data_IF_862494893166
#
_entry.id   IF_862494893166
#
_cell.length_a   1.000
_cell.length_b   1.000
_cell.length_c   1.000
_cell.angle_alpha   90.00
_cell.angle_beta   90.00
_cell.angle_gamma   90.00
#
_symmetry.space_group_name_H-M   'P 1'
#
loop_
_entity.id
_entity.type
_entity.pdbx_description
1 polymer ?
#
# COMPACT_ATOMS: atom_id res chain seq x y z
N UNK A 1 21.42 -7.62 1.76
CA UNK A 1 19.73 -8.34 1.68
C UNK A 1 19.49 -8.35 0.30
N UNK A 2 19.13 -9.18 -0.70
CA UNK A 2 18.42 -9.16 -2.08
C UNK A 2 17.39 -8.90 -2.18
N UNK A 3 17.31 -7.81 -3.00
CA UNK A 3 16.05 -6.74 -3.40
C UNK A 3 14.74 -7.98 -4.25
N UNK A 4 13.69 -8.30 -3.65
CA UNK A 4 12.91 -8.97 -4.95
C UNK A 4 11.97 -9.93 -4.17
N UNK A 5 11.74 -10.96 -5.22
CA UNK A 5 11.01 -12.30 -4.20
C UNK A 5 11.26 -13.12 -4.66
N UNK A 6 11.41 -15.21 -4.39
CA UNK A 6 11.25 -15.93 -4.90
C UNK A 6 10.21 -16.16 -5.71
N UNK A 7 10.38 -16.39 -6.67
CA UNK A 7 9.43 -17.03 -8.46
C UNK A 7 8.20 -17.85 -7.41
N UNK A 8 8.61 -18.84 -6.61
CA UNK A 8 7.46 -19.46 -6.00
C UNK A 8 8.05 -19.89 -4.40
N UNK A 9 7.15 -19.35 -3.70
CA UNK A 9 6.75 -19.34 -2.24
C UNK A 9 6.63 -20.72 -1.87
N UNK A 10 5.57 -21.64 -2.02
CA UNK A 10 6.14 -23.21 -1.66
C UNK A 10 6.10 -23.35 -2.95
N UNK A 11 6.94 -24.64 -2.55
CA UNK A 11 7.28 -25.91 -3.36
C UNK A 11 7.53 -27.49 -2.58
N UNK A 12 6.85 -28.08 -3.27
CA UNK A 12 6.94 -29.52 -2.31
C UNK A 12 6.21 -29.01 -1.09
N UNK A 13 7.21 -29.59 -0.58
CA UNK A 13 6.59 -29.73 1.18
C UNK A 13 7.02 -28.41 1.99
N UNK A 14 7.75 -27.32 1.03
CA UNK A 14 8.66 -26.13 1.95
C UNK A 14 7.94 -25.29 1.57
N UNK A 15 7.98 -24.40 2.72
CA UNK A 15 6.83 -23.17 2.64
C UNK A 15 8.50 -21.39 2.83
N UNK A 16 8.54 -20.55 2.14
CA UNK A 16 8.92 -19.29 2.82
C UNK A 16 8.15 -18.33 3.11
N UNK A 17 8.79 -17.56 4.17
CA UNK A 17 7.80 -17.25 5.37
C UNK A 17 9.01 -15.86 5.18
N UNK A 18 8.69 -14.42 5.42
CA UNK A 18 9.24 -13.32 6.03
C UNK A 18 10.42 -13.41 5.13
N UNK A 19 11.86 -13.02 5.50
CA UNK A 19 12.62 -12.57 4.42
C UNK A 19 13.19 -13.53 3.34
N UNK A 20 13.07 -15.07 3.78
CA UNK A 20 13.10 -16.32 3.26
C UNK A 20 12.52 -16.54 1.76
N UNK A 21 11.21 -15.46 1.88
CA UNK A 21 10.23 -15.54 0.89
C UNK A 21 10.40 -14.27 -0.20
N UNK A 22 11.05 -13.38 0.61
CA UNK A 22 11.75 -12.38 -0.48
C UNK A 22 11.73 -10.82 0.85
N UNK A 23 11.83 -9.72 0.05
CA UNK A 23 12.29 -8.29 0.97
C UNK A 23 12.30 -7.29 -0.60
N UNK A 24 11.31 -5.90 0.19
CA UNK A 24 11.37 -4.86 -0.01
C UNK A 24 11.94 -4.00 0.77
N UNK A 25 12.32 -3.05 0.29
CA UNK A 25 12.87 -2.02 1.54
C UNK A 25 11.79 -1.58 2.56
N UNK A 26 12.35 -0.74 3.64
CA UNK A 26 11.10 -1.34 4.62
C UNK A 26 10.40 0.71 4.47
N UNK A 27 10.61 1.74 3.25
CA UNK A 27 9.78 2.72 3.04
C UNK A 27 7.85 2.58 3.75
N UNK A 28 7.97 1.17 3.32
CA UNK A 28 6.18 1.50 3.07
C UNK A 28 5.41 0.51 5.05
N UNK A 29 6.72 -0.07 5.41
CA UNK A 29 6.66 -0.67 6.94
C UNK A 29 6.04 -2.08 6.68
N UNK A 30 5.82 -2.75 5.19
CA UNK A 30 5.37 -3.66 4.96
C UNK A 30 5.85 -5.27 5.26
N UNK A 31 6.98 -5.23 5.87
CA UNK A 31 8.25 -6.99 6.46
C UNK A 31 7.03 -7.54 7.21
N UNK A 32 6.71 -7.21 8.47
CA UNK A 32 5.92 -7.67 8.88
C UNK A 32 5.00 -7.97 8.54
N UNK A 33 4.13 -6.97 7.71
CA UNK A 33 2.43 -7.60 7.40
C UNK A 33 2.92 -8.49 6.54
N UNK A 34 3.54 -8.54 5.34
CA UNK A 34 4.38 -9.86 4.08
C UNK A 34 4.36 -11.07 5.00
N UNK A 35 5.15 -11.03 6.40
CA UNK A 35 4.95 -12.58 6.73
C UNK A 35 4.02 -13.21 7.66
N UNK A 36 3.06 -12.00 8.13
CA UNK A 36 1.72 -12.37 8.32
C UNK A 36 0.72 -12.68 7.40
N UNK A 37 1.31 -11.92 6.19
CA UNK A 37 0.00 -12.26 5.37
C UNK A 37 0.46 -13.73 4.54
N UNK A 38 1.74 -14.36 4.25
CA UNK A 38 2.03 -15.76 3.95
C UNK A 38 1.65 -16.39 5.47
N UNK A 39 1.60 -16.38 7.01
CA UNK A 39 0.48 -17.25 7.14
C UNK A 39 -0.69 -17.45 7.33
N UNK A 40 -1.47 -16.36 7.16
CA UNK A 40 -2.81 -16.05 6.75
C UNK A 40 -3.37 -16.94 5.72
N UNK A 41 -2.68 -16.98 4.55
CA UNK A 41 -2.59 -17.54 3.21
C UNK A 41 -2.50 -19.04 3.24
N UNK A 42 -1.01 -19.12 3.99
CA UNK A 42 -0.90 -20.78 4.61
C UNK A 42 -2.33 -21.29 5.31
N UNK A 43 -2.83 -20.31 6.43
CA UNK A 43 -4.17 -21.27 7.05
C UNK A 43 -5.63 -21.38 6.00
N UNK A 44 -5.46 -20.76 5.04
CA UNK A 44 -6.54 -20.14 4.42
C UNK A 44 -6.08 -21.65 3.11
N UNK A 45 -5.24 -22.20 2.86
CA UNK A 45 -4.66 -22.81 1.99
C UNK A 45 -3.71 -24.49 2.43
N UNK A 46 -4.42 -24.22 3.74
CA UNK A 46 -3.61 -25.30 4.58
C UNK A 46 -3.93 -26.73 3.90
N UNK A 47 -3.18 -27.63 3.80
CA UNK A 47 -3.18 -28.90 3.14
C UNK A 47 -3.53 -29.92 3.91
N UNK A 48 -4.84 -30.40 3.86
CA UNK A 48 -5.00 -31.56 4.34
C UNK A 48 -3.81 -32.79 4.70
N UNK A 49 -4.37 -34.34 4.59
CA UNK A 49 -3.24 -35.20 4.83
C UNK A 49 -2.89 -35.48 3.09
N UNK A 50 -2.93 -34.57 2.19
CA UNK A 50 -2.22 -34.62 0.68
C UNK A 50 -1.83 -32.82 0.42
N UNK A 51 -0.50 -32.33 0.44
CA UNK A 51 -0.56 -31.10 -0.67
C UNK A 51 -0.97 -31.84 -1.89
N UNK A 52 -2.51 -30.79 -2.03
CA UNK A 52 -2.85 -30.46 -3.63
C UNK A 52 -2.18 -29.39 -4.27
N UNK A 53 -1.48 -29.75 -5.51
CA UNK A 53 -0.57 -28.91 -6.37
C UNK A 53 -1.54 -27.60 -6.37
N UNK A 54 -3.19 -27.68 -6.38
CA UNK A 54 -3.75 -26.32 -6.53
C UNK A 54 -3.62 -25.59 -5.51
N UNK A 55 -3.97 -25.79 -4.33
CA UNK A 55 -3.34 -25.16 -3.27
C UNK A 55 -2.26 -24.11 -2.92
N UNK A 56 -1.18 -24.81 -3.47
CA UNK A 56 0.22 -24.50 -3.46
C UNK A 56 0.33 -23.79 -4.51
N UNK A 57 -0.55 -23.93 -5.69
CA UNK A 57 -0.53 -23.08 -6.95
C UNK A 57 -1.28 -21.45 -6.11
N UNK A 58 -2.45 -21.74 -5.59
CA UNK A 58 -3.11 -20.52 -5.13
C UNK A 58 -2.25 -19.62 -4.17
N UNK A 59 -1.79 -20.50 -3.27
CA UNK A 59 -0.61 -19.77 -2.21
C UNK A 59 0.52 -18.96 -3.51
N UNK A 60 0.82 -19.20 -3.80
CA UNK A 60 1.95 -19.00 -4.56
C UNK A 60 1.53 -17.39 -5.65
N UNK A 61 0.28 -17.81 -6.16
CA UNK A 61 -0.63 -16.52 -6.97
C UNK A 61 -0.26 -15.37 -5.75
N UNK A 62 -1.19 -15.70 -5.10
CA UNK A 62 -1.93 -14.37 -3.50
C UNK A 62 -0.07 -13.96 -3.10
N UNK A 63 0.65 -14.66 -2.66
CA UNK A 63 2.06 -13.97 -2.36
C UNK A 63 2.39 -13.42 -3.28
N UNK A 64 2.45 -13.80 -4.77
CA UNK A 64 2.74 -12.96 -5.77
C UNK A 64 2.59 -11.65 -5.78
N UNK A 65 1.36 -11.62 -5.98
CA UNK A 65 0.27 -10.16 -5.97
C UNK A 65 0.77 -9.40 -4.56
N UNK A 66 0.84 -10.04 -3.54
CA UNK A 66 1.42 -9.17 -2.17
C UNK A 66 2.60 -8.59 -2.51
N UNK A 67 3.77 -9.08 -2.92
CA UNK A 67 4.80 -8.61 -2.98
C UNK A 67 4.63 -7.40 -4.33
N UNK A 68 4.42 -7.85 -5.20
CA UNK A 68 4.27 -7.26 -6.51
C UNK A 68 3.70 -5.97 -6.07
N UNK A 69 2.70 -6.01 -5.51
CA UNK A 69 1.86 -4.63 -5.30
C UNK A 69 2.53 -3.76 -3.93
N UNK A 70 3.39 -4.40 -3.02
CA UNK A 70 4.16 -4.17 -2.24
C UNK A 70 5.40 -3.28 -3.20
N UNK A 71 5.84 -4.00 -4.03
CA UNK A 71 7.11 -3.19 -4.98
C UNK A 71 6.30 -2.09 -5.62
N UNK A 72 5.21 -2.30 -6.16
CA UNK A 72 4.83 -0.73 -7.03
C UNK A 72 4.78 0.62 -6.07
N UNK A 73 4.06 0.09 -5.14
CA UNK A 73 3.49 0.96 -3.95
C UNK A 73 4.95 1.73 -3.55
N UNK A 74 5.88 0.94 -3.90
CA UNK A 74 7.16 1.46 -2.82
C UNK A 74 8.29 2.36 -4.33
N UNK A 75 7.75 1.91 -5.47
CA UNK A 75 8.26 1.93 -6.81
C UNK A 75 7.66 3.57 -6.96
N UNK A 76 6.52 4.04 -7.03
CA UNK A 76 5.69 5.27 -7.01
C UNK A 76 6.48 6.16 -6.23
N UNK A 77 6.88 6.03 -5.16
CA UNK A 77 7.39 7.45 -4.14
C UNK A 77 8.53 8.00 -5.18
N UNK A 78 9.85 6.86 -5.57
CA UNK A 78 11.00 7.12 -6.75
C UNK A 78 10.42 7.78 -7.56
N UNK A 79 9.49 7.19 -8.50
CA UNK A 79 8.70 7.36 -9.82
C UNK A 79 8.15 9.27 -9.84
N UNK A 80 7.82 9.08 -8.77
CA UNK A 80 7.10 10.65 -8.72
C UNK A 80 7.99 11.89 -7.89
N UNK A 81 9.38 11.61 -7.50
CA UNK A 81 10.45 12.49 -7.58
C UNK A 81 10.58 13.83 -8.31
N UNK A 82 10.56 14.79 -7.78
CA UNK A 82 10.94 16.13 -8.19
C UNK A 82 12.35 16.44 -8.33
N UNK A 83 13.22 15.53 -7.78
CA UNK A 83 14.67 15.91 -7.43
C UNK A 83 15.28 15.69 -8.95
N UNK A 84 16.43 16.57 -8.77
CA UNK A 84 17.10 16.36 -10.06
C UNK A 84 18.56 15.34 -10.21
N UNK A 85 18.85 15.07 -9.09
CA UNK A 85 20.68 13.99 -9.25
C UNK A 85 20.24 12.97 -10.05
N UNK A 86 21.73 12.23 -10.16
CA UNK A 86 22.06 11.38 -11.16
C UNK A 86 20.74 10.59 -10.55
N UNK A 87 20.93 9.88 -9.27
CA UNK A 87 20.39 8.85 -8.28
C UNK A 87 18.79 8.98 -8.74
N UNK A 88 18.06 10.34 -8.58
CA UNK A 88 16.75 10.38 -8.95
C UNK A 88 16.38 10.15 -10.63
N UNK A 89 17.48 11.18 -11.25
CA UNK A 89 17.07 10.45 -12.82
C UNK A 89 16.83 9.11 -12.77
N UNK A 90 17.66 8.51 -12.52
CA UNK A 90 17.92 6.82 -13.03
C UNK A 90 17.18 5.76 -12.20
N UNK A 91 16.59 6.37 -10.97
CA UNK A 91 15.37 5.70 -10.04
C UNK A 91 13.85 6.24 -11.09
N UNK A 92 13.58 7.43 -11.36
CA UNK A 92 12.74 7.45 -12.19
C UNK A 92 12.72 6.91 -13.41
N UNK A 93 13.45 6.58 -14.16
CA UNK A 93 13.51 5.72 -15.77
C UNK A 93 13.39 4.63 -15.70
N UNK A 94 12.95 3.85 -14.11
CA UNK A 94 13.07 2.13 -14.11
C UNK A 94 11.47 1.86 -14.18
N UNK A 95 11.22 0.98 -15.39
CA UNK A 95 10.01 0.66 -16.09
C UNK A 95 9.10 0.30 -14.76
N UNK A 96 7.95 0.62 -15.80
CA UNK A 96 6.42 0.47 -14.55
C UNK A 96 6.13 -0.65 -14.14
N UNK A 97 5.32 -1.71 -13.40
CA UNK A 97 4.60 -2.54 -14.11
C UNK A 97 3.63 -2.20 -14.93
N UNK A 98 2.95 -2.99 -15.75
CA UNK A 98 1.34 -2.55 -16.76
C UNK A 98 0.34 -2.38 -15.81
N UNK A 99 0.22 -2.99 -14.59
CA UNK A 99 -0.67 -2.78 -13.23
C UNK A 99 -0.54 -1.54 -13.17
N UNK A 100 0.52 -0.60 -12.84
CA UNK A 100 1.11 0.59 -12.16
C UNK A 100 0.64 1.67 -13.34
N UNK A 101 1.00 1.21 -14.70
CA UNK A 101 1.05 2.00 -15.59
C UNK A 101 -0.53 2.27 -15.70
N UNK A 102 -1.08 1.41 -15.71
CA UNK A 102 -2.84 1.37 -16.13
C UNK A 102 -3.44 1.96 -14.94
N UNK A 103 -3.28 1.99 -13.75
CA UNK A 103 -3.57 3.02 -12.66
C UNK A 103 -3.66 4.29 -12.74
N UNK A 104 -2.41 4.53 -12.55
CA UNK A 104 -1.48 5.83 -13.59
C UNK A 104 -2.28 6.58 -14.35
N UNK A 105 -2.65 5.28 -15.71
CA UNK A 105 -3.58 6.15 -17.14
C UNK A 105 -5.00 6.93 -15.93
N UNK A 106 -5.29 6.07 -15.33
CA UNK A 106 -6.89 6.35 -14.90
C UNK A 106 -6.95 7.19 -13.73
N UNK A 107 -5.85 7.63 -13.45
CA UNK A 107 -5.40 8.79 -12.36
C UNK A 107 -5.13 10.11 -12.64
N UNK A 108 -4.50 10.07 -13.88
CA UNK A 108 -3.74 11.02 -14.31
C UNK A 108 -5.23 11.78 -14.83
N UNK A 109 -6.36 11.26 -15.57
CA UNK A 109 -7.33 11.57 -16.42
C UNK A 109 -8.82 12.15 -15.30
N UNK A 110 -9.00 11.41 -14.48
CA UNK A 110 -9.38 11.50 -13.81
C UNK A 110 -9.15 11.80 -12.29
N UNK A 111 -8.83 11.43 -12.17
CA UNK A 111 -8.12 10.82 -10.24
C UNK A 111 -8.86 9.80 -10.29
N UNK A 112 -9.31 8.76 -10.81
CA UNK A 112 -9.90 7.64 -10.60
C UNK A 112 -8.69 6.71 -9.96
N UNK A 113 -8.76 6.08 -8.75
CA UNK A 113 -8.02 4.82 -8.44
C UNK A 113 -8.75 3.70 -7.59
N UNK A 114 -8.72 2.51 -8.56
CA UNK A 114 -9.82 1.69 -8.34
C UNK A 114 -9.43 0.45 -7.11
N UNK A 115 -10.22 0.74 -6.27
CA UNK A 115 -10.14 -0.66 -4.87
C UNK A 115 -9.95 -1.75 -5.95
N UNK A 116 -9.18 -2.64 -5.65
CA UNK A 116 -9.32 -4.23 -5.62
C UNK A 116 -9.03 -4.80 -4.58
N UNK A 117 -10.34 -5.84 -3.99
CA UNK A 117 -10.11 -6.31 -2.87
C UNK A 117 -9.01 -7.30 -2.55
N UNK A 118 -8.52 -7.13 -1.56
CA UNK A 118 -7.13 -7.78 -1.62
C UNK A 118 -6.00 -6.74 -1.48
N UNK A 119 -6.28 -5.69 -1.97
CA UNK A 119 -4.84 -5.12 -1.51
C UNK A 119 -4.09 -4.87 -0.58
N UNK A 120 -2.56 -4.63 -0.52
CA UNK A 120 -2.03 -4.43 0.54
C UNK A 120 -2.35 -2.59 0.96
N UNK A 121 -2.52 -1.85 0.35
CA UNK A 121 -3.14 -0.80 0.21
C UNK A 121 -3.97 -0.02 0.16
N UNK A 122 -5.07 0.54 0.55
CA UNK A 122 -5.80 1.32 0.30
C UNK A 122 -5.74 2.47 -0.58
N UNK A 123 -7.00 2.84 -1.03
CA UNK A 123 -6.69 3.85 -2.56
C UNK A 123 -6.77 5.26 -1.76
N UNK A 124 -6.64 5.33 -0.55
CA UNK A 124 -6.22 6.69 0.04
C UNK A 124 -4.90 6.74 -0.20
N UNK A 125 -4.09 5.55 0.51
CA UNK A 125 -2.77 5.69 0.61
C UNK A 125 -2.16 6.14 -0.99
N UNK A 126 -2.78 5.48 -2.24
CA UNK A 126 -2.22 6.08 -3.15
C UNK A 126 -2.76 7.78 -3.76
N UNK A 127 -3.83 8.24 -3.34
CA UNK A 127 -4.23 9.60 -3.45
C UNK A 127 -2.94 10.59 -2.13
N UNK A 128 -2.78 10.06 -1.17
CA UNK A 128 -1.78 10.71 -0.10
C UNK A 128 -0.29 11.14 -0.84
N UNK A 129 0.16 10.17 -1.88
CA UNK A 129 1.71 9.94 -2.49
C UNK A 129 1.51 10.53 -3.74
N UNK A 130 0.49 11.34 -4.27
CA UNK A 130 0.23 11.38 -5.79
C UNK A 130 -0.13 13.31 -5.39
N UNK A 131 -0.72 13.45 -4.06
CA UNK A 131 -0.84 14.83 -3.88
C UNK A 131 0.18 15.31 -2.68
N UNK A 132 1.10 14.40 -2.42
CA UNK A 132 2.58 14.93 -1.48
C UNK A 132 2.91 15.18 -2.21
N UNK A 133 3.29 14.81 -3.43
CA UNK A 133 4.10 15.01 -5.16
C UNK A 133 3.69 16.17 -5.96
N UNK A 134 2.47 16.65 -5.77
CA UNK A 134 1.86 17.66 -6.58
C UNK A 134 1.38 16.81 -8.18
N UNK A 135 0.86 15.59 -7.81
CA UNK A 135 0.67 15.12 -8.98
C UNK A 135 -0.78 15.20 -9.18
N UNK A 136 -1.47 15.69 -9.76
CA UNK A 136 -2.91 16.44 -9.90
C UNK A 136 -3.46 15.75 -11.23
N UNK A 137 -4.86 15.14 -11.38
CA UNK A 137 -5.54 14.66 -12.21
C UNK A 137 -5.93 16.01 -13.49
N UNK A 138 -5.87 15.46 -14.30
CA UNK A 138 -6.21 16.34 -15.33
C UNK A 138 -7.40 17.49 -15.68
N UNK A 139 -8.70 16.41 -14.83
CA UNK A 139 -9.51 17.17 -14.75
C UNK A 139 -10.10 16.27 -14.01
N UNK A 140 -11.22 17.04 -12.90
CA UNK A 140 -12.19 16.23 -11.76
C UNK A 140 -12.74 15.18 -12.73
N UNK A 141 -12.94 14.28 -11.79
CA UNK A 141 -14.21 13.11 -12.27
C UNK A 141 -15.38 13.67 -12.37
N UNK A 142 -16.21 13.16 -13.47
CA UNK A 142 -17.68 13.99 -13.64
C UNK A 142 -18.52 14.01 -12.41
N UNK A 143 -18.86 12.76 -11.79
CA UNK A 143 -19.41 12.78 -10.67
C UNK A 143 -19.42 14.29 -9.47
N UNK A 144 -18.21 14.91 -9.72
CA UNK A 144 -18.02 15.36 -8.85
C UNK A 144 -18.64 17.31 -9.15
N UNK A 145 -19.21 16.77 -10.41
CA UNK A 145 -19.96 17.87 -11.03
C UNK A 145 -21.67 18.50 -10.29
N UNK A 146 -21.81 17.09 -10.10
CA UNK A 146 -22.94 16.74 -9.28
C UNK A 146 -23.80 17.19 -8.13
N UNK A 147 -22.44 17.98 -7.37
CA UNK A 147 -22.43 18.40 -6.37
C UNK A 147 -22.58 19.82 -5.91
N UNK A 148 -23.44 20.59 -5.35
CA UNK A 148 -23.48 21.78 -5.57
C UNK A 148 -22.47 22.25 -4.54
N UNK A 149 -21.35 22.99 -5.13
CA UNK A 149 -20.22 23.85 -4.52
C UNK A 149 -20.34 24.46 -3.40
N UNK A 150 -21.60 24.81 -2.81
CA UNK A 150 -22.20 25.54 -1.47
C UNK A 150 -21.90 24.19 -0.41
N UNK A 151 -22.76 22.93 -0.75
CA UNK A 151 -22.52 21.85 0.07
C UNK A 151 -21.27 20.92 0.23
N UNK A 152 -20.09 21.22 -0.97
CA UNK A 152 -19.14 20.48 -1.12
C UNK A 152 -18.12 21.66 0.02
N UNK A 153 -18.34 22.75 0.26
CA UNK A 153 -17.49 23.55 0.83
C UNK A 153 -17.88 23.46 2.32
N UNK A 154 -19.12 23.35 2.58
CA UNK A 154 -19.71 23.07 3.94
C UNK A 154 -19.48 21.81 4.51
N UNK A 155 -19.27 20.83 3.70
CA UNK A 155 -19.19 19.53 3.68
C UNK A 155 -17.43 19.33 4.05
N UNK A 156 -16.82 19.67 3.66
CA UNK A 156 -14.92 19.54 3.60
C UNK A 156 -14.85 20.56 4.84
N UNK A 157 -15.05 22.01 5.33
CA UNK A 157 -15.17 22.92 6.19
C UNK A 157 -15.61 21.99 7.80
N UNK A 158 -17.32 21.38 7.78
CA UNK A 158 -17.20 20.57 8.45
C UNK A 158 -16.01 19.04 9.41
N UNK A 159 -15.44 18.64 8.03
CA UNK A 159 -14.55 17.38 7.94
C UNK A 159 -13.58 18.19 8.77
N UNK A 160 -13.10 19.57 8.49
CA UNK A 160 -11.71 19.87 8.97
C UNK A 160 -12.21 20.44 10.37
N UNK A 161 -13.24 20.84 10.64
CA UNK A 161 -13.49 21.17 11.96
C UNK A 161 -13.40 20.29 12.72
N UNK A 162 -13.85 19.14 12.57
CA UNK A 162 -14.26 17.88 13.50
C UNK A 162 -12.77 16.84 13.61
N UNK A 163 -11.73 17.18 12.27
CA UNK A 163 -10.12 17.21 13.08
C UNK A 163 -9.65 17.92 13.79
N UNK A 164 -9.45 19.23 13.34
CA UNK A 164 -9.38 19.76 14.31
C UNK A 164 -9.75 19.60 15.82
N UNK A 165 -10.93 19.79 16.16
CA UNK A 165 -11.37 19.70 17.52
C UNK A 165 -11.24 18.08 17.83
N UNK A 166 -11.19 16.99 17.11
CA UNK A 166 -10.58 15.20 18.05
C UNK A 166 -9.28 15.82 17.99
N UNK A 167 -8.13 16.65 17.21
CA UNK A 167 -6.81 16.71 17.36
C UNK A 167 -6.80 17.48 18.95
N UNK A 168 -7.42 18.26 18.93
CA UNK A 168 -7.33 19.28 20.30
C UNK A 168 -7.64 18.95 21.42
N UNK A 169 -8.29 17.43 21.50
CA UNK A 169 -9.07 16.64 22.57
C UNK A 169 -7.81 15.33 22.84
N UNK A 170 -7.10 15.29 22.04
CA UNK A 170 -5.84 13.99 22.28
C UNK A 170 -4.96 14.22 23.15
N UNK A 171 -4.23 13.44 23.76
CA UNK A 171 -3.21 13.86 24.66
C UNK A 171 -2.40 13.79 23.44
N UNK A 172 -1.10 14.22 24.23
CA UNK A 172 0.52 14.14 23.09
C UNK A 172 0.69 12.31 23.72
N UNK A 173 1.38 11.69 22.81
CA UNK A 173 1.48 10.31 22.77
C UNK A 173 2.23 10.17 24.19
N UNK A 174 3.14 11.20 24.46
CA UNK A 174 4.20 10.79 25.75
C UNK A 174 3.21 10.32 27.09
N UNK A 175 2.24 11.26 27.05
CA UNK A 175 0.73 11.11 28.35
C UNK A 175 0.11 9.57 27.98
N UNK A 176 0.02 8.95 26.88
CA UNK A 176 -0.90 8.05 26.77
C UNK A 176 0.18 6.96 27.02
N UNK A 177 1.26 7.37 26.64
CA UNK A 177 2.31 6.09 26.73
C UNK A 177 2.85 5.96 27.96
N UNK A 178 2.39 6.54 29.00
CA UNK A 178 2.72 6.44 30.35
C UNK A 178 1.39 5.71 31.26
N UNK A 179 0.55 5.99 30.61
CA UNK A 179 -1.10 5.27 30.89
C UNK A 179 -1.20 4.25 30.71
N UNK A 180 -0.58 3.58 28.94
CA UNK A 180 -0.24 2.63 28.85
C UNK A 180 0.71 1.18 29.33
N UNK A 181 1.54 1.70 29.38
CA UNK A 181 3.36 1.44 29.74
C UNK A 181 3.80 2.00 30.87
N UNK A 182 2.98 2.01 32.15
CA UNK A 182 3.81 2.85 33.44
C UNK A 182 4.50 2.02 33.63
N UNK A 183 5.33 2.87 34.04
CA UNK A 183 6.88 2.61 34.34
C UNK A 183 7.27 1.41 35.72
N UNK A 184 7.51 -0.10 35.03
CA UNK A 184 7.90 -0.83 36.14
C UNK A 184 8.67 -0.63 37.08
N UNK A 185 8.31 -0.26 38.39
CA UNK A 185 9.12 -0.03 39.17
C UNK A 185 10.14 -1.34 39.54
#
# INVERSE_FOLDING_TARGET
MRIGRRSKFWVKNCISIGLAAGFVEPLGSTGLHTTQRGFELLFEYLPGAAILPQLRDRYNQHMGLVFDQVRDFILLHYYLTRRGEAYWRDARAVPLSASLEEMLALYDEFGQIEPVDGHVFADTSYYLIMDGNRRYPRRPHPRTALAPPMEMDRMLSGLRQQNIAAADTLPPLVDLLDVIHPAKI
#
